data_IF_359950184241
#
_entry.id   IF_359950184241
#
_cell.length_a   1.000
_cell.length_b   1.000
_cell.length_c   1.000
_cell.angle_alpha   90.00
_cell.angle_beta   90.00
_cell.angle_gamma   90.00
#
_symmetry.space_group_name_H-M   'P 1'
#
loop_
_entity.id
_entity.type
_entity.pdbx_description
1 polymer ?
#
# COMPACT_ATOMS: atom_id res chain seq x y z
N UNK A 1 16.51 -4.12 9.21
CA UNK A 1 15.10 -3.64 9.14
C UNK A 1 13.98 -4.39 9.57
N UNK A 2 13.10 -3.81 10.09
CA UNK A 2 11.39 -4.77 10.57
C UNK A 2 10.61 -4.04 9.50
N UNK A 3 9.49 -5.34 10.03
CA UNK A 3 8.58 -4.59 9.12
C UNK A 3 6.79 -4.97 10.29
N UNK A 4 6.67 -4.55 10.52
CA UNK A 4 5.41 -4.88 11.42
C UNK A 4 3.80 -3.93 10.94
N UNK A 5 3.17 -5.18 10.48
CA UNK A 5 1.52 -4.69 10.10
C UNK A 5 0.81 -5.25 10.91
N UNK A 6 -0.51 -4.51 10.81
CA UNK A 6 -1.28 -4.51 11.31
C UNK A 6 -3.05 -4.50 10.95
N UNK A 7 -4.10 -4.89 11.34
CA UNK A 7 -5.77 -4.67 10.06
C UNK A 7 -6.18 -3.11 10.78
N UNK A 8 -6.58 -2.81 10.26
CA UNK A 8 -6.89 -1.10 10.84
C UNK A 8 -8.67 -1.02 10.41
N UNK A 9 -9.49 -0.61 10.94
CA UNK A 9 -10.53 -0.51 11.07
C UNK A 9 -11.58 -1.60 10.06
N UNK A 10 -12.79 -0.97 10.34
CA UNK A 10 -13.93 -2.07 9.56
C UNK A 10 -13.55 -3.00 8.67
N UNK A 11 -12.68 -2.25 7.29
CA UNK A 11 -11.94 -2.55 6.05
C UNK A 11 -11.35 -3.48 6.36
N UNK A 12 -10.46 -3.42 7.43
CA UNK A 12 -9.16 -4.22 8.06
C UNK A 12 -8.16 -4.30 6.91
N UNK A 13 -7.79 -3.34 6.74
CA UNK A 13 -6.70 -2.49 5.83
C UNK A 13 -5.45 -2.85 6.41
N UNK A 14 -4.85 -4.22 5.79
CA UNK A 14 -3.17 -3.64 6.10
C UNK A 14 -2.25 -2.26 6.48
N UNK A 15 -2.49 -1.67 7.86
CA UNK A 15 -1.22 -0.82 7.71
C UNK A 15 -0.31 -1.22 7.67
N UNK A 16 0.99 -1.41 7.18
CA UNK A 16 2.06 -1.48 7.76
C UNK A 16 3.52 -0.30 7.85
N UNK A 17 4.41 -0.55 8.99
CA UNK A 17 5.37 0.15 9.70
C UNK A 17 6.67 -0.61 9.15
N UNK A 18 7.36 0.41 8.44
CA UNK A 18 8.68 -0.27 7.68
C UNK A 18 9.56 0.58 8.35
N UNK A 19 10.43 0.20 8.90
CA UNK A 19 11.94 0.56 9.86
C UNK A 19 13.06 -0.01 9.42
N UNK A 20 14.39 0.77 9.42
CA UNK A 20 15.50 0.52 8.96
C UNK A 20 16.19 0.01 9.95
N UNK A 21 16.08 -0.01 10.94
CA UNK A 21 16.67 -0.82 12.32
C UNK A 21 17.22 0.61 12.93
N UNK A 22 17.72 1.86 12.30
CA UNK A 22 18.55 3.00 12.71
C UNK A 22 17.35 4.02 13.74
N UNK A 23 16.26 3.44 14.07
CA UNK A 23 14.97 4.07 14.04
C UNK A 23 14.38 5.35 12.86
N UNK A 24 14.47 5.19 11.31
CA UNK A 24 13.68 5.50 10.50
C UNK A 24 12.77 4.79 10.22
N UNK A 25 12.01 5.33 9.37
CA UNK A 25 10.29 4.51 9.51
C UNK A 25 9.73 5.03 8.55
N UNK A 26 9.31 4.43 7.34
CA UNK A 26 7.83 4.53 6.70
C UNK A 26 6.55 3.98 7.40
N UNK A 27 5.41 4.62 6.83
CA UNK A 27 4.10 4.23 7.61
C UNK A 27 3.20 4.08 5.73
N UNK A 28 2.75 2.67 5.81
CA UNK A 28 2.38 2.81 4.29
C UNK A 28 0.34 2.18 4.69
N UNK A 29 -0.18 2.79 3.86
CA UNK A 29 -1.64 2.82 4.07
C UNK A 29 -2.20 2.89 5.06
N UNK A 30 -1.93 3.84 5.93
CA UNK A 30 -2.92 4.30 7.27
C UNK A 30 -4.24 4.76 7.07
N UNK A 31 -5.04 3.18 6.87
CA UNK A 31 -6.84 2.86 6.64
C UNK A 31 -7.32 3.64 8.13
N UNK A 32 -8.67 3.37 7.82
CA UNK A 32 -9.49 3.99 8.99
C UNK A 32 -8.94 3.50 10.20
N UNK A 33 -9.11 4.36 11.36
CA UNK A 33 -8.41 3.88 12.62
C UNK A 33 -7.34 3.28 13.21
N UNK A 34 -6.45 3.72 12.18
CA UNK A 34 -5.18 3.18 12.14
C UNK A 34 -4.35 3.94 12.62
N UNK A 35 -4.39 5.13 13.02
CA UNK A 35 -3.92 6.96 13.50
C UNK A 35 -3.15 6.28 15.11
N UNK A 36 -3.98 5.75 15.80
CA UNK A 36 -3.66 5.75 17.33
C UNK A 36 -2.85 4.81 17.51
N UNK A 37 -2.96 3.22 16.70
CA UNK A 37 -1.80 2.33 16.39
C UNK A 37 -0.49 2.84 15.69
N UNK A 38 -0.51 3.64 15.28
CA UNK A 38 0.35 4.10 14.64
C UNK A 38 1.36 5.01 15.64
N UNK A 39 0.84 5.88 16.31
CA UNK A 39 1.05 6.50 17.13
C UNK A 39 1.93 5.81 18.06
N UNK A 40 0.89 5.07 18.40
CA UNK A 40 1.35 3.57 19.86
C UNK A 40 2.85 3.08 19.07
N UNK A 41 3.05 2.09 18.03
CA UNK A 41 3.96 1.93 18.21
C UNK A 41 4.95 2.88 17.44
N UNK A 42 5.34 3.67 16.63
CA UNK A 42 5.76 4.54 16.52
C UNK A 42 6.60 5.20 18.01
N UNK A 43 5.72 5.58 18.89
CA UNK A 43 6.26 5.76 19.99
C UNK A 43 7.18 5.00 20.98
N UNK A 44 6.66 3.84 21.02
CA UNK A 44 6.70 2.72 21.37
C UNK A 44 7.95 1.98 21.10
N UNK A 45 8.24 2.12 19.94
CA UNK A 45 9.81 1.90 19.14
C UNK A 45 10.44 3.23 18.80
N UNK A 46 10.53 3.97 19.63
CA UNK A 46 11.17 5.62 19.24
C UNK A 46 11.39 5.80 17.87
N UNK A 47 10.70 5.35 16.79
CA UNK A 47 11.13 5.32 15.39
C UNK A 47 10.64 7.02 15.14
N UNK A 48 11.31 7.36 14.05
CA UNK A 48 11.42 8.96 13.20
C UNK A 48 10.38 8.44 12.15
N UNK A 49 9.11 8.58 11.48
CA UNK A 49 8.48 8.74 10.58
C UNK A 49 9.21 9.80 9.31
N UNK A 50 9.36 8.76 8.30
CA UNK A 50 10.09 9.96 6.99
C UNK A 50 8.78 10.09 6.23
N UNK A 51 7.64 9.26 5.74
CA UNK A 51 6.90 9.48 4.94
C UNK A 51 5.81 8.59 4.92
N UNK A 52 4.18 8.94 5.04
CA UNK A 52 3.34 8.43 3.86
C UNK A 52 3.64 7.58 3.03
N UNK A 53 3.58 6.02 2.53
CA UNK A 53 3.23 5.62 1.22
C UNK A 53 2.11 4.85 1.28
N UNK A 54 1.19 5.39 0.05
CA UNK A 54 -0.22 4.97 -0.68
C UNK A 54 0.27 4.09 -1.73
N UNK A 55 -0.57 2.97 -1.56
CA UNK A 55 -0.63 1.97 -2.35
C UNK A 55 -1.16 2.65 -3.63
N UNK A 56 -2.73 3.22 -3.23
CA UNK A 56 -3.75 3.75 -4.10
C UNK A 56 -4.21 4.46 -2.96
N UNK A 57 -5.30 5.02 -4.20
CA UNK A 57 -6.14 5.88 -3.49
C UNK A 57 -7.85 5.64 -3.13
N UNK A 58 -8.16 4.25 -2.69
CA UNK A 58 -8.85 3.76 -2.04
C UNK A 58 -9.42 4.22 -0.69
N UNK A 59 -10.94 4.63 -0.57
CA UNK A 59 -11.23 5.28 1.02
C UNK A 59 -10.73 4.42 1.96
N UNK A 60 -10.37 3.06 2.08
CA UNK A 60 -10.13 2.83 3.24
C UNK A 60 -8.66 2.63 3.42
N UNK A 61 -7.64 2.85 2.43
CA UNK A 61 -6.33 3.07 2.06
C UNK A 61 -5.64 4.31 2.70
N UNK A 62 -6.34 5.49 2.67
CA UNK A 62 -6.35 6.42 2.83
C UNK A 62 -6.59 7.32 3.77
N UNK A 63 -8.01 6.92 4.67
CA UNK A 63 -8.52 7.09 5.54
C UNK A 63 -7.89 8.07 6.71
N UNK A 64 -6.68 7.56 7.52
CA UNK A 64 -5.95 8.52 8.32
C UNK A 64 -4.90 9.09 7.48
N UNK A 65 -4.97 9.09 6.11
CA UNK A 65 -3.50 9.11 5.79
C UNK A 65 -2.96 10.84 5.91
N UNK A 66 -3.87 11.61 6.01
CA UNK A 66 -3.61 13.14 6.10
C UNK A 66 -3.35 13.55 7.70
N UNK A 67 -4.06 12.83 8.97
CA UNK A 67 -4.23 12.55 10.16
C UNK A 67 -2.46 12.18 10.05
N UNK A 68 -1.97 11.41 9.73
CA UNK A 68 -0.45 10.90 9.96
C UNK A 68 0.07 11.35 9.61
N UNK A 69 0.48 12.03 8.23
CA UNK A 69 1.12 12.34 7.67
C UNK A 69 1.49 14.14 8.49
N UNK A 70 0.41 14.46 8.63
CA UNK A 70 0.40 16.00 9.18
C UNK A 70 0.66 16.00 10.62
N UNK A 71 0.59 15.17 11.41
CA UNK A 71 0.91 14.72 12.80
C UNK A 71 2.29 14.72 12.89
N UNK A 72 3.12 13.80 12.34
CA UNK A 72 4.62 13.50 11.53
C UNK A 72 5.56 14.70 10.68
N UNK A 73 4.28 15.46 10.49
CA UNK A 73 5.27 16.71 9.50
C UNK A 73 6.02 16.12 8.24
N UNK A 74 5.63 15.01 7.72
CA UNK A 74 6.07 14.22 6.57
C UNK A 74 5.29 13.69 5.67
N UNK A 75 5.79 13.94 4.28
CA UNK A 75 4.95 14.07 2.84
C UNK A 75 4.36 12.01 2.82
N UNK A 76 3.15 12.79 2.02
CA UNK A 76 2.37 11.35 1.55
C UNK A 76 2.85 11.32 0.19
N UNK A 77 2.92 9.88 -0.55
CA UNK A 77 3.58 9.51 -1.46
C UNK A 77 2.14 8.62 -2.39
N UNK A 78 2.02 9.46 -3.33
CA UNK A 78 0.99 9.04 -4.13
C UNK A 78 0.85 8.90 -5.44
N UNK A 79 0.63 7.81 -6.85
CA UNK A 79 0.55 7.80 -7.88
C UNK A 79 -0.45 9.11 -8.34
N UNK A 80 -0.12 10.07 -9.24
CA UNK A 80 -1.15 11.23 -9.51
C UNK A 80 -2.45 10.45 -9.96
N UNK A 81 -2.84 9.61 -10.85
CA UNK A 81 -4.15 8.91 -11.27
C UNK A 81 -5.02 8.87 -9.99
N UNK A 82 -4.47 8.36 -9.10
CA UNK A 82 -5.44 8.29 -7.66
C UNK A 82 -5.52 9.71 -6.69
N UNK A 83 -4.34 10.51 -6.79
CA UNK A 83 -4.36 11.61 -5.83
C UNK A 83 -5.79 12.36 -5.94
N UNK A 84 -6.25 12.14 -7.04
CA UNK A 84 -8.18 12.97 -6.57
C UNK A 84 -8.77 12.46 -5.47
N UNK A 85 -8.40 11.16 -5.12
CA UNK A 85 -9.24 10.74 -4.32
C UNK A 85 -8.86 11.03 -2.53
N UNK A 86 -7.67 11.55 -2.64
CA UNK A 86 -7.30 12.05 -1.09
C UNK A 86 -8.42 13.03 -0.64
N UNK A 87 -9.29 13.90 -1.70
CA UNK A 87 -9.72 14.99 -1.15
C UNK A 87 -11.43 14.77 -1.29
N UNK A 88 -11.40 13.53 -2.69
CA UNK A 88 -12.48 13.05 -3.33
C UNK A 88 -12.57 11.66 -3.43
N UNK A 89 -12.98 10.76 -1.90
CA UNK A 89 -13.06 9.40 -1.88
C UNK A 89 -13.72 8.56 -2.65
N UNK A 90 -14.96 9.24 -2.47
CA UNK A 90 -16.02 9.13 -3.46
C UNK A 90 -15.70 8.64 -4.94
N UNK A 91 -14.86 9.19 -5.52
CA UNK A 91 -13.79 8.46 -7.11
C UNK A 91 -13.66 7.30 -7.04
N UNK A 92 -14.04 6.60 -5.74
CA UNK A 92 -13.24 5.58 -6.17
C UNK A 92 -14.22 4.02 -5.67
N UNK A 93 -15.33 4.86 -5.44
CA UNK A 93 -16.58 4.34 -4.47
C UNK A 93 -17.93 3.97 -5.16
N UNK A 94 -18.26 2.73 -5.86
CA UNK A 94 -19.34 2.52 -5.96
C UNK A 94 -20.78 2.50 -5.85
N UNK A 95 -20.51 2.92 -4.00
CA UNK A 95 -21.88 2.69 -3.33
C UNK A 95 -21.72 4.32 -2.97
N UNK A 96 -23.19 4.41 -2.38
CA UNK A 96 -23.51 5.86 -2.18
C UNK A 96 -22.98 5.46 -0.12
N UNK A 97 -21.73 5.97 0.26
CA UNK A 97 -21.16 6.28 1.50
C UNK A 97 -21.69 7.06 2.13
N UNK A 98 -22.25 8.29 1.52
CA UNK A 98 -23.00 9.97 2.04
C UNK A 98 -23.19 9.49 3.79
N UNK A 99 -24.19 8.75 3.61
CA UNK A 99 -24.44 8.22 5.04
C UNK A 99 -23.08 8.14 6.28
N UNK A 100 -21.93 7.08 5.88
CA UNK A 100 -20.96 7.02 6.48
C UNK A 100 -19.92 8.08 6.65
N UNK A 101 -19.78 9.17 5.51
CA UNK A 101 -19.30 9.94 5.29
C UNK A 101 -19.43 11.34 5.96
N UNK A 102 -20.67 11.84 5.91
CA UNK A 102 -21.23 12.88 6.61
C UNK A 102 -20.74 13.55 7.10
N UNK A 103 -20.15 13.34 8.47
CA UNK A 103 -18.90 14.03 9.40
C UNK A 103 -17.99 13.87 8.94
N UNK A 104 -17.47 13.66 7.95
CA UNK A 104 -16.18 13.46 7.81
C UNK A 104 -15.33 14.39 6.61
N UNK A 105 -14.30 15.30 6.65
CA UNK A 105 -14.14 15.98 5.79
C UNK A 105 -12.77 15.44 5.19
N UNK A 106 -12.43 14.98 3.65
CA UNK A 106 -11.18 14.47 3.84
C UNK A 106 -10.61 15.89 2.76
N UNK A 107 -9.33 15.91 3.14
CA UNK A 107 -8.52 16.85 2.43
C UNK A 107 -7.14 16.44 2.43
N UNK A 108 -6.55 16.77 1.26
CA UNK A 108 -5.15 16.16 1.09
C UNK A 108 -4.22 16.67 2.36
N UNK A 109 -3.01 15.63 2.51
CA UNK A 109 -2.11 16.02 3.50
C UNK A 109 -1.54 17.13 2.99
N UNK A 110 -1.19 18.12 3.88
CA UNK A 110 0.16 19.30 3.37
C UNK A 110 1.27 19.35 2.92
N UNK A 111 1.79 18.12 2.55
CA UNK A 111 2.57 17.62 1.46
C UNK A 111 2.31 16.24 0.90
N UNK A 112 2.52 16.81 -0.17
CA UNK A 112 1.85 15.40 -1.00
C UNK A 112 3.03 15.49 -2.29
N UNK A 113 3.74 13.94 -2.46
CA UNK A 113 4.33 13.95 -3.47
C UNK A 113 3.99 12.90 -4.77
N UNK A 114 4.12 13.42 -5.97
CA UNK A 114 3.72 11.86 -6.72
C UNK A 114 4.76 11.01 -7.16
N UNK A 115 4.15 9.57 -7.15
CA UNK A 115 5.01 8.80 -7.45
C UNK A 115 5.00 8.18 -9.03
N UNK A 116 6.25 7.96 -10.20
CA UNK A 116 5.63 7.33 -11.19
C UNK A 116 6.38 5.53 -11.06
N UNK A 117 5.84 5.05 -12.22
CA UNK A 117 6.57 3.82 -12.50
C UNK A 117 8.01 4.38 -12.88
N UNK A 118 8.79 2.73 -12.11
CA UNK A 118 10.73 3.04 -12.30
C UNK A 118 11.67 4.23 -11.27
N UNK A 119 10.69 4.82 -10.42
CA UNK A 119 11.10 5.50 -9.16
C UNK A 119 12.04 4.86 -8.25
N UNK A 120 12.65 5.58 -7.70
CA UNK A 120 13.70 5.20 -6.14
C UNK A 120 13.46 5.90 -5.40
N UNK A 121 12.52 5.66 -4.21
CA UNK A 121 12.62 6.36 -3.22
C UNK A 121 13.82 6.09 -2.07
N UNK A 122 14.28 7.03 -0.90
CA UNK A 122 14.90 6.28 0.01
C UNK A 122 14.94 7.48 1.25
N UNK A 123 14.79 6.84 2.25
CA UNK A 123 14.43 7.17 3.72
C UNK A 123 14.99 6.17 4.90
N UNK A 124 16.07 7.24 5.00
CA UNK A 124 17.12 6.43 6.05
C UNK A 124 18.10 5.34 4.75
N UNK A 125 18.57 4.31 5.60
CA UNK A 125 18.82 3.12 4.98
C UNK A 125 17.94 2.66 3.73
N UNK A 126 16.95 2.55 3.69
CA UNK A 126 15.59 2.31 3.08
C UNK A 126 15.27 2.46 1.74
N UNK A 127 15.76 1.88 1.07
CA UNK A 127 15.28 2.01 -0.03
C UNK A 127 13.88 1.48 -1.06
N UNK A 128 13.04 1.92 -1.60
CA UNK A 128 11.73 1.27 -2.24
C UNK A 128 12.05 2.05 -3.69
N UNK A 129 11.99 1.06 -4.78
CA UNK A 129 11.25 0.68 -5.78
C UNK A 129 9.69 0.91 -6.33
N UNK A 130 9.40 1.88 -7.04
CA UNK A 130 7.91 1.85 -7.09
C UNK A 130 7.83 1.64 -9.03
N UNK A 131 6.66 0.37 -8.80
CA UNK A 131 5.79 -0.39 -9.66
C UNK A 131 4.51 0.35 -9.92
N UNK A 132 4.05 0.77 -10.71
CA UNK A 132 2.84 1.34 -11.00
C UNK A 132 2.16 0.05 -12.11
N UNK A 133 1.33 -0.71 -10.70
CA UNK A 133 0.58 -2.04 -11.28
C UNK A 133 -1.15 -1.61 -11.70
N UNK A 134 -1.93 -0.37 -12.57
CA UNK A 134 -3.01 -0.46 -12.63
C UNK A 134 -3.85 -1.41 -12.54
N UNK A 135 -5.20 -1.29 -12.72
CA UNK A 135 -6.38 -2.07 -12.74
C UNK A 135 -7.43 -2.04 -11.38
N UNK A 136 -6.87 -2.26 -10.19
CA UNK A 136 -7.51 -2.50 -9.13
C UNK A 136 -8.28 -0.78 -9.17
N UNK A 137 -7.03 0.01 -9.09
CA UNK A 137 -7.76 1.67 -9.27
C UNK A 137 -6.28 1.86 -10.33
N UNK A 138 -6.64 3.12 -11.07
CA UNK A 138 -6.04 3.50 -12.44
C UNK A 138 -4.40 4.04 -11.41
N UNK A 139 -4.25 4.17 -10.21
CA UNK A 139 -3.07 4.65 -9.78
C UNK A 139 -2.37 3.72 -8.87
N UNK A 140 -2.94 2.21 -8.82
CA UNK A 140 -2.50 1.43 -8.18
C UNK A 140 -0.58 1.55 -8.57
N UNK A 141 0.25 1.23 -7.03
CA UNK A 141 1.62 1.22 -7.30
C UNK A 141 1.77 0.04 -6.00
N UNK A 142 2.90 -0.52 -6.33
CA UNK A 142 3.28 -1.59 -5.27
C UNK A 142 4.79 -0.84 -4.93
N UNK A 143 5.45 -1.10 -3.96
CA UNK A 143 6.41 -0.60 -3.36
C UNK A 143 7.43 -2.20 -3.11
N UNK A 144 8.44 -1.84 -3.56
CA UNK A 144 9.81 -2.89 -3.39
C UNK A 144 10.68 -2.53 -2.55
N UNK A 145 11.49 -3.43 -1.69
CA UNK A 145 12.51 -3.41 -0.76
C UNK A 145 13.02 -4.89 -0.52
N UNK A 146 14.42 -4.77 -0.66
CA UNK A 146 15.37 -5.99 0.29
C UNK A 146 15.23 -6.06 1.51
N UNK A 147 15.48 -7.20 1.58
CA UNK A 147 15.13 -6.99 3.51
C UNK A 147 16.35 -8.06 3.84
N UNK A 148 17.55 -7.94 4.60
CA UNK A 148 18.48 -8.48 4.77
C UNK A 148 17.56 -9.90 6.11
N UNK A 149 18.06 -10.99 5.68
CA UNK A 149 17.08 -11.99 6.48
C UNK A 149 18.45 -12.94 6.78
N UNK A 150 18.35 -14.27 8.00
CA UNK A 150 19.32 -14.84 8.46
C UNK A 150 19.46 -15.81 7.26
N UNK A 151 18.60 -15.88 6.23
CA UNK A 151 19.25 -16.55 4.81
C UNK A 151 19.38 -15.72 3.83
N UNK A 152 19.58 -14.89 4.03
CA UNK A 152 20.02 -13.94 2.92
C UNK A 152 18.93 -12.50 2.40
N UNK A 153 19.38 -12.21 1.53
CA UNK A 153 18.55 -10.52 0.71
C UNK A 153 17.18 -11.03 0.42
N UNK A 154 15.92 -10.90 1.11
CA UNK A 154 14.87 -11.11 0.40
C UNK A 154 13.80 -10.39 -0.21
N UNK A 155 13.42 -10.32 -0.99
CA UNK A 155 12.38 -8.81 -1.91
C UNK A 155 10.78 -9.21 -1.34
N UNK A 156 10.58 -7.84 -0.55
CA UNK A 156 9.31 -7.53 -0.30
C UNK A 156 8.91 -6.49 -0.64
N UNK A 157 7.54 -6.67 -1.35
CA UNK A 157 6.46 -6.39 -2.16
C UNK A 157 5.37 -5.28 -1.39
N UNK A 158 5.43 -4.60 -1.08
CA UNK A 158 4.01 -3.93 -0.37
C UNK A 158 2.96 -3.69 -1.34
N UNK A 159 1.82 -4.51 -1.47
CA UNK A 159 1.56 -4.76 -2.99
C UNK A 159 -0.02 -4.17 -2.99
N UNK A 160 -0.47 -3.48 -2.32
CA UNK A 160 -1.91 -2.60 -2.01
C UNK A 160 -2.38 -3.98 -2.45
N UNK A 161 -3.86 -3.76 -2.90
CA UNK A 161 -4.92 -4.50 -3.73
C UNK A 161 -4.51 -5.30 -4.84
N UNK A 162 -3.25 -5.29 -5.14
CA UNK A 162 -3.06 -6.12 -6.53
C UNK A 162 -3.16 -7.70 -6.87
N UNK A 163 -2.46 -8.05 -5.65
CA UNK A 163 -1.94 -9.75 -5.49
C UNK A 163 -2.38 -9.83 -3.77
N UNK A 164 -3.54 -10.91 -3.73
CA UNK A 164 -3.46 -11.66 -2.35
C UNK A 164 -3.54 -13.22 -2.24
N UNK A 165 -3.58 -13.61 -1.26
CA UNK A 165 -3.26 -15.19 -1.10
C UNK A 165 -4.81 -15.47 -1.53
N UNK A 166 -4.23 -16.22 -2.67
CA UNK A 166 -5.21 -16.92 -3.49
C UNK A 166 -6.52 -16.04 -4.60
N UNK A 167 -6.11 -14.51 -4.36
CA UNK A 167 -6.69 -13.92 -4.61
C UNK A 167 -5.98 -12.99 -5.38
N UNK A 168 -7.20 -12.20 -6.27
CA UNK A 168 -6.62 -10.59 -6.93
C UNK A 168 -7.46 -9.60 -6.92
N UNK A 169 -7.17 -8.20 -6.75
CA UNK A 169 -7.12 -7.43 -6.30
C UNK A 169 -8.98 -6.93 -7.40
N UNK A 170 -9.69 -6.55 -6.86
CA UNK A 170 -11.64 -6.13 -7.39
C UNK A 170 -11.26 -5.10 -8.66
N UNK A 171 -11.84 -5.15 -9.54
CA UNK A 171 -12.10 -4.36 -10.68
C UNK A 171 -13.33 -3.89 -10.99
N UNK A 172 -14.11 -4.04 -10.23
CA UNK A 172 -15.67 -3.35 -10.57
C UNK A 172 -15.96 -2.04 -9.65
N UNK A 173 -14.73 -1.98 -8.90
CA UNK A 173 -15.02 -0.16 -8.83
C UNK A 173 -15.00 1.02 -10.11
N UNK A 174 -15.33 1.77 -9.44
CA UNK A 174 -14.95 3.39 -10.26
C UNK A 174 -13.74 3.08 -11.26
N UNK A 175 -13.14 3.12 -12.53
CA UNK A 175 -11.47 2.90 -13.29
C UNK A 175 -11.02 1.83 -13.16
N UNK A 176 -11.87 0.52 -12.46
CA UNK A 176 -11.18 -0.76 -12.36
C UNK A 176 -11.52 -1.22 -13.59
N UNK A 177 -10.27 -2.29 -14.18
CA UNK A 177 -9.93 -2.99 -15.15
C UNK A 177 -9.78 -4.29 -14.97
N UNK A 178 -9.99 -5.55 -15.38
CA UNK A 178 -9.86 -6.75 -15.18
C UNK A 178 -8.21 -7.00 -15.90
N UNK A 179 -8.19 -6.91 -17.47
CA UNK A 179 -7.30 -6.68 -18.13
C UNK A 179 -5.86 -6.32 -18.16
N UNK A 180 -6.25 -4.87 -17.22
CA UNK A 180 -5.14 -4.58 -16.89
C UNK A 180 -4.65 -4.97 -15.94
N UNK A 181 -5.48 -4.95 -14.69
CA UNK A 181 -4.97 -5.68 -13.43
C UNK A 181 -3.85 -7.49 -13.85
N UNK A 182 -4.78 -7.96 -15.02
CA UNK A 182 -3.99 -9.49 -14.88
C UNK A 182 -2.55 -9.10 -15.81
N UNK A 183 -2.14 -7.91 -16.49
CA UNK A 183 -1.42 -7.61 -17.29
C UNK A 183 -0.13 -6.96 -15.99
N UNK A 184 -0.82 -6.49 -15.54
CA UNK A 184 0.00 -5.51 -13.92
C UNK A 184 0.83 -6.46 -13.54
N UNK A 185 -0.08 -7.84 -12.86
CA UNK A 185 0.69 -9.17 -12.42
C UNK A 185 1.82 -9.89 -13.19
N UNK A 186 1.07 -10.17 -13.92
CA UNK A 186 2.14 -10.79 -14.64
C UNK A 186 3.44 -9.60 -15.06
N UNK A 187 3.97 -8.47 -15.28
CA UNK A 187 4.76 -7.95 -15.90
C UNK A 187 5.61 -7.13 -14.64
N UNK A 188 4.52 -7.24 -13.07
CA UNK A 188 5.37 -6.74 -11.75
C UNK A 188 5.54 -7.75 -10.72
N UNK A 189 4.59 -8.78 -10.80
CA UNK A 189 4.68 -9.61 -9.66
C UNK A 189 5.40 -10.67 -10.47
N UNK A 190 5.05 -11.39 -11.41
CA UNK A 190 5.27 -12.89 -11.90
C UNK A 190 6.14 -12.97 -12.39
N UNK A 191 7.43 -11.77 -12.45
CA UNK A 191 8.86 -11.90 -13.00
C UNK A 191 9.49 -11.87 -11.75
N UNK A 192 9.21 -11.80 -10.31
CA UNK A 192 9.92 -11.70 -9.33
C UNK A 192 10.50 -13.21 -8.66
N UNK A 193 11.29 -13.07 -8.20
CA UNK A 193 11.67 -14.78 -7.74
C UNK A 193 10.14 -15.50 -6.33
N UNK A 194 10.08 -16.24 -6.59
CA UNK A 194 9.61 -17.63 -5.99
C UNK A 194 9.21 -16.99 -4.67
N UNK A 195 10.08 -17.20 -3.55
CA UNK A 195 10.94 -16.59 -1.96
C UNK A 195 10.38 -14.98 -2.39
N UNK A 196 9.92 -14.28 -2.98
CA UNK A 196 9.39 -12.61 -2.87
C UNK A 196 8.08 -12.72 -2.31
N UNK A 197 8.36 -12.28 -0.87
CA UNK A 197 7.40 -12.01 0.33
C UNK A 197 6.15 -10.70 -0.23
N UNK A 198 4.62 -11.12 -0.81
CA UNK A 198 3.93 -10.22 -0.59
C UNK A 198 2.93 -9.62 0.53
N UNK A 199 3.21 -8.60 0.56
CA UNK A 199 2.56 -8.02 1.86
C UNK A 199 1.46 -6.85 1.42
N UNK A 200 0.03 -7.98 1.22
CA UNK A 200 -1.44 -7.45 0.23
C UNK A 200 -1.83 -6.53 1.59
N UNK A 201 -2.59 -5.42 0.82
CA UNK A 201 -3.59 -4.33 1.19
C UNK A 201 -4.64 -5.16 2.29
N UNK A 202 -4.97 -6.32 2.23
CA UNK A 202 -5.87 -7.11 2.86
C UNK A 202 -5.50 -8.77 3.18
N UNK A 203 -6.22 -9.09 4.51
CA UNK A 203 -5.52 -10.66 4.49
C UNK A 203 -4.06 -11.09 4.41
N UNK A 204 -3.74 -12.41 4.46
CA UNK A 204 -2.58 -12.84 4.93
C UNK A 204 -1.30 -12.63 3.94
N UNK A 205 -0.43 -12.69 4.06
CA UNK A 205 1.01 -12.30 3.41
C UNK A 205 1.12 -13.64 2.43
N UNK A 206 1.58 -13.41 1.61
CA UNK A 206 1.62 -14.79 0.63
C UNK A 206 3.39 -14.45 0.07
N UNK A 207 3.60 -15.50 -0.95
CA UNK A 207 4.99 -15.17 -1.75
C UNK A 207 4.56 -15.51 -3.29
N UNK A 208 5.28 -14.78 -4.13
CA UNK A 208 5.34 -15.11 -5.41
C UNK A 208 5.09 -16.54 -6.00
N UNK A 209 5.59 -17.30 -5.53
CA UNK A 209 5.90 -18.76 -5.87
C UNK A 209 4.44 -19.69 -5.81
N UNK A 210 3.57 -19.18 -4.24
CA UNK A 210 2.57 -19.44 -3.85
C UNK A 210 1.75 -19.43 -4.80
N UNK A 211 1.66 -18.26 -4.86
CA UNK A 211 0.74 -17.43 -6.37
C UNK A 211 0.40 -18.47 -7.58
N UNK A 212 1.56 -18.02 -8.07
CA UNK A 212 2.53 -18.69 -9.33
C UNK A 212 1.83 -20.30 -9.64
N UNK A 213 1.39 -20.78 -8.24
CA UNK A 213 1.23 -22.44 -8.27
C UNK A 213 -0.25 -22.59 -7.88
N UNK A 214 -0.88 -21.39 -7.28
CA UNK A 214 -1.92 -22.12 -6.84
C UNK A 214 -2.95 -20.85 -6.89
N UNK A 215 -2.83 -19.85 -7.35
CA UNK A 215 -3.86 -18.96 -7.37
C UNK A 215 -4.90 -19.62 -8.20
N UNK A 216 -6.49 -19.32 -8.46
CA UNK A 216 -7.04 -20.05 -9.11
C UNK A 216 -6.92 -18.57 -10.75
N UNK A 217 -7.00 -17.10 -10.14
CA UNK A 217 -6.51 -16.60 -11.33
C UNK A 217 -5.81 -16.13 -11.96
N UNK A 218 -4.50 -16.98 -11.95
CA UNK A 218 -3.38 -16.96 -12.47
C UNK A 218 -3.01 -17.96 -13.41
N UNK A 219 -4.00 -18.84 -13.55
CA UNK A 219 -3.89 -20.36 -14.05
C UNK A 219 -3.80 -20.17 -16.01
N UNK A 220 -3.84 -18.95 -16.13
CA UNK A 220 -4.27 -18.52 -17.74
C UNK A 220 -3.08 -17.22 -18.10
N UNK A 221 -2.10 -17.26 -17.11
CA UNK A 221 -0.62 -16.03 -16.99
C UNK A 221 0.51 -16.80 -17.20
#
# INVERSE_FOLDING_TARGET
>A
MQIVGFPAGMFQTNCYIVSDGAGDCVIVDPGQDAEEQVRRQVSEAGLRPRAVLLTHGHLDHIWNARQVADHYRVPAYIHPDDRPMLSDPGKGLSLDLSAMLKDVTFTEPAEVVEVFDGDTLRFGSMTFDVDHAPGHSPGSVSFRITVQTEEGPRMVVLGGDVLFQDGVGRTDLPAGDTEVLMQSIAKKFLVLDDDAVVLPGHGPSTTIGRERRSNPFLRDL
#
